data_IF_015396731725
#
_entry.id   IF_015396731725
#
_cell.length_a   1.000
_cell.length_b   1.000
_cell.length_c   1.000
_cell.angle_alpha   90.00
_cell.angle_beta   90.00
_cell.angle_gamma   90.00
#
_symmetry.space_group_name_H-M   'P 1'
#
loop_
_entity.id
_entity.type
_entity.pdbx_description
1 polymer ?
#
# COMPACT_ATOMS: atom_id res chain seq x y z
N UNK A 1 -12.81 -6.09 14.08
CA UNK A 1 -12.80 -4.95 14.65
C UNK A 1 -12.64 -3.99 13.22
N UNK A 2 -13.79 -3.13 12.86
CA UNK A 2 -13.74 -2.22 11.64
C UNK A 2 -13.85 -0.80 12.70
N UNK A 3 -12.45 -0.99 12.15
CA UNK A 3 -12.06 1.02 12.50
C UNK A 3 -12.93 1.79 11.74
N UNK A 4 -13.18 3.15 11.92
CA UNK A 4 -13.63 4.11 11.27
C UNK A 4 -13.39 4.12 9.20
N UNK A 5 -14.74 4.41 8.39
CA UNK A 5 -14.40 4.68 6.92
C UNK A 5 -13.26 5.42 7.32
N UNK A 6 -12.05 5.30 7.03
CA UNK A 6 -10.77 6.86 6.46
C UNK A 6 -11.04 6.58 5.34
N UNK A 7 -10.84 8.09 5.04
CA UNK A 7 -10.36 8.76 3.74
C UNK A 7 -9.04 8.20 3.16
N UNK A 8 -8.16 8.24 3.65
CA UNK A 8 -6.82 7.33 3.49
C UNK A 8 -6.80 5.81 3.18
N UNK A 9 -7.72 5.12 4.28
CA UNK A 9 -7.69 3.70 4.19
C UNK A 9 -8.25 2.87 3.17
N UNK A 10 -9.05 4.13 2.51
CA UNK A 10 -10.60 3.76 1.25
C UNK A 10 -9.68 4.31 -0.27
N UNK A 11 -8.54 4.75 -0.14
CA UNK A 11 -7.65 5.56 -1.01
C UNK A 11 -6.59 5.01 -1.61
N UNK A 12 -5.73 4.74 -0.59
CA UNK A 12 -4.40 4.28 -0.39
C UNK A 12 -4.30 3.42 -1.57
N UNK A 13 -4.88 1.95 -1.49
CA UNK A 13 -4.90 1.22 -2.61
C UNK A 13 -5.10 1.55 -4.07
N UNK A 14 -6.00 3.10 -4.42
CA UNK A 14 -6.16 3.79 -5.68
C UNK A 14 -5.11 4.49 -6.18
N UNK A 15 -4.08 4.83 -5.26
CA UNK A 15 -2.86 5.98 -5.15
C UNK A 15 -2.03 4.90 -5.23
N UNK A 16 -1.84 3.56 -4.63
CA UNK A 16 -0.86 2.84 -5.05
C UNK A 16 -0.79 2.15 -6.60
N UNK A 17 -1.52 2.31 -7.48
CA UNK A 17 -1.68 1.95 -8.59
C UNK A 17 -1.58 3.28 -9.78
N UNK A 18 -1.45 4.33 -9.07
CA UNK A 18 -1.18 5.61 -9.83
C UNK A 18 0.62 5.20 -10.66
N UNK A 19 0.52 6.10 -11.94
CA UNK A 19 1.93 5.90 -13.00
C UNK A 19 3.19 6.29 -11.75
N UNK A 20 2.82 7.36 -10.94
CA UNK A 20 4.14 7.84 -10.12
C UNK A 20 4.49 6.29 -9.27
N UNK A 21 3.62 5.86 -8.87
CA UNK A 21 3.94 4.78 -7.64
C UNK A 21 3.94 3.13 -8.16
N UNK A 22 2.91 3.02 -9.24
CA UNK A 22 2.95 1.82 -9.49
C UNK A 22 3.99 0.64 -9.58
N UNK A 23 4.95 1.43 -10.73
CA UNK A 23 6.70 0.58 -10.65
C UNK A 23 7.32 0.39 -9.64
N UNK A 24 7.35 1.18 -8.39
CA UNK A 24 7.40 0.64 -7.32
C UNK A 24 6.94 -0.65 -6.35
N UNK A 25 5.94 -0.60 -6.77
CA UNK A 25 5.14 -1.55 -5.86
C UNK A 25 4.79 -2.84 -6.51
N UNK A 26 5.13 -3.77 -5.49
CA UNK A 26 4.72 -5.08 -6.05
C UNK A 26 3.76 -5.96 -5.47
N UNK A 27 3.21 -5.09 -3.93
CA UNK A 27 2.07 -5.99 -3.61
C UNK A 27 1.85 -5.33 -2.19
N UNK A 28 0.14 -4.69 -1.57
CA UNK A 28 0.37 -4.81 -0.34
C UNK A 28 -0.35 -5.27 0.01
N UNK A 29 -1.16 -5.52 1.58
CA UNK A 29 -2.18 -5.77 2.14
C UNK A 29 -2.07 -5.25 3.73
N UNK A 30 -3.70 -5.57 3.87
CA UNK A 30 -3.66 -4.73 5.78
C UNK A 30 -2.65 -5.71 6.43
N UNK A 31 -2.51 -4.95 7.78
CA UNK A 31 -1.40 -5.37 8.38
C UNK A 31 -2.11 -6.26 9.64
N UNK A 32 -1.45 -7.29 10.25
CA UNK A 32 -2.05 -8.37 11.19
C UNK A 32 -2.36 -6.96 12.52
N UNK A 33 -3.05 -7.84 13.65
CA UNK A 33 -3.72 -7.02 14.41
C UNK A 33 -2.22 -6.56 15.48
N UNK A 34 -1.59 -7.09 15.26
CA UNK A 34 -0.11 -6.92 16.23
C UNK A 34 0.40 -5.08 15.71
N UNK A 35 0.80 -5.69 14.68
CA UNK A 35 1.06 -4.24 13.59
C UNK A 35 0.09 -3.27 13.15
N UNK A 36 -0.91 -3.15 13.70
CA UNK A 36 -2.20 -2.34 13.18
C UNK A 36 -3.25 -2.38 12.34
N UNK A 37 -3.27 -3.70 12.13
CA UNK A 37 -4.63 -3.80 11.42
C UNK A 37 -5.12 -3.52 10.40
N UNK A 38 -6.45 -2.81 10.56
CA UNK A 38 -6.96 -1.94 9.50
C UNK A 38 -6.65 -0.96 9.47
N UNK A 39 -5.81 -0.11 10.55
CA UNK A 39 -4.89 1.23 10.62
C UNK A 39 -3.65 0.89 9.64
N UNK A 40 -3.26 0.08 9.13
CA UNK A 40 -1.90 -0.14 8.90
C UNK A 40 -1.75 -1.06 7.32
N UNK A 41 -0.50 -0.98 6.41
CA UNK A 41 -0.67 -1.95 5.61
C UNK A 41 0.89 -2.41 5.33
N UNK A 42 1.27 -3.45 5.19
CA UNK A 42 2.29 -3.37 4.66
C UNK A 42 2.53 -3.22 2.87
N UNK A 43 3.56 -2.70 2.47
CA UNK A 43 3.67 -2.32 1.17
C UNK A 43 4.91 -3.00 0.84
N UNK A 44 5.06 -4.31 0.34
CA UNK A 44 6.23 -4.48 -0.86
C UNK A 44 6.69 -3.76 -2.28
N UNK A 45 7.71 -3.43 -1.76
CA UNK A 45 8.30 -2.31 -2.82
C UNK A 45 9.34 -2.99 -3.76
N UNK A 46 9.60 -2.69 -5.00
CA UNK A 46 10.63 -3.00 -6.07
C UNK A 46 12.10 -2.81 -5.09
N UNK A 47 12.76 -3.60 -5.15
CA UNK A 47 14.55 -3.17 -5.42
C UNK A 47 14.62 -2.08 -6.55
N UNK A 48 15.49 -0.72 -6.03
CA UNK A 48 15.81 0.43 -6.95
C UNK A 48 16.20 -0.03 -8.26
N UNK A 49 17.14 -0.92 -7.73
CA UNK A 49 17.53 -1.16 -9.23
C UNK A 49 16.75 -2.25 -10.15
N UNK A 50 15.95 -2.46 -10.10
CA UNK A 50 14.64 -3.22 -10.74
C UNK A 50 13.31 -2.44 -11.28
N UNK A 51 13.13 -1.17 -10.70
CA UNK A 51 12.31 -0.28 -11.18
C UNK A 51 12.18 0.37 -12.43
N UNK A 52 10.97 0.08 -13.15
CA UNK A 52 11.11 0.24 -14.33
C UNK A 52 10.32 1.88 -14.50
N UNK A 53 11.69 2.91 -14.99
CA UNK A 53 11.02 3.90 -15.00
C UNK A 53 10.68 3.78 -16.67
N UNK A 54 9.13 4.49 -16.69
CA UNK A 54 8.64 4.59 -18.09
C UNK A 54 9.12 5.50 -18.68
#
# INVERSE_FOLDING_TARGET
>A
MNGSRGVIRENLPIWLKEYELFNYILFHCYAIKKDGDDGARYILLRKKDKVFYG
#
